data_IF_961035207602
#
_entry.id   IF_961035207602
#
_cell.length_a   1.000
_cell.length_b   1.000
_cell.length_c   1.000
_cell.angle_alpha   90.00
_cell.angle_beta   90.00
_cell.angle_gamma   90.00
#
_symmetry.space_group_name_H-M   'P 1'
#
loop_
_entity.id
_entity.type
_entity.pdbx_description
1 polymer ?
#
# COMPACT_ATOMS: atom_id res chain seq x y z
N UNK A 1 -7.45 -2.57 19.69
CA UNK A 1 -8.50 -2.85 19.62
C UNK A 1 -8.97 -3.07 18.61
N UNK A 2 -8.56 -2.48 17.20
CA UNK A 2 -8.76 -2.78 15.82
C UNK A 2 -8.24 -3.63 15.73
N UNK A 3 -6.93 -3.91 15.87
CA UNK A 3 -5.62 -4.68 15.68
C UNK A 3 -7.05 -6.60 15.28
N UNK A 4 -7.21 -6.34 16.34
CA UNK A 4 -7.98 -7.94 16.77
C UNK A 4 -9.54 -8.36 15.78
N UNK A 5 -9.88 -6.86 15.52
CA UNK A 5 -11.05 -6.94 14.03
C UNK A 5 -10.88 -7.75 13.25
N UNK A 6 -9.79 -6.89 12.79
CA UNK A 6 -8.59 -6.82 11.31
C UNK A 6 -8.70 -8.75 11.32
N UNK A 7 -7.75 -9.08 12.26
CA UNK A 7 -7.34 -10.56 12.39
C UNK A 7 -8.89 -11.31 12.38
N UNK A 8 -9.44 -10.89 13.02
CA UNK A 8 -10.72 -12.05 12.56
C UNK A 8 -11.93 -11.38 11.34
N UNK A 9 -11.95 -11.06 10.61
CA UNK A 9 -12.12 -10.50 9.68
C UNK A 9 -11.20 -10.81 8.36
N UNK A 10 -9.71 -11.77 8.43
CA UNK A 10 -8.99 -12.64 7.65
C UNK A 10 -8.04 -11.55 6.77
N UNK A 11 -7.67 -10.10 7.48
CA UNK A 11 -7.00 -9.18 6.90
C UNK A 11 -5.63 -9.59 7.47
N UNK A 12 -4.96 -10.68 6.99
CA UNK A 12 -3.60 -11.36 7.32
C UNK A 12 -2.02 -10.51 6.77
N UNK A 13 -2.34 -9.27 6.07
CA UNK A 13 -1.25 -8.67 5.95
C UNK A 13 -1.78 -6.74 5.48
N UNK A 14 -0.65 -6.39 6.03
CA UNK A 14 -0.85 -5.10 6.03
C UNK A 14 0.71 -3.97 4.98
N UNK A 15 0.21 -3.44 3.87
CA UNK A 15 1.08 -2.52 3.22
C UNK A 15 0.98 -1.00 3.64
N UNK A 16 2.11 -0.56 3.57
CA UNK A 16 1.93 0.94 4.08
C UNK A 16 2.76 1.58 2.88
N UNK A 17 2.05 2.69 2.41
CA UNK A 17 2.42 3.44 0.91
C UNK A 17 2.42 5.26 1.92
N UNK A 18 2.80 5.88 1.38
CA UNK A 18 2.75 7.43 1.02
C UNK A 18 1.59 7.58 -0.13
N UNK A 19 0.69 8.98 -0.01
CA UNK A 19 -0.36 9.09 -0.85
C UNK A 19 0.36 9.55 -2.38
N UNK A 20 1.34 9.29 -2.55
CA UNK A 20 2.21 9.52 -3.68
C UNK A 20 1.57 8.38 -4.91
N UNK A 21 1.37 8.87 -6.08
CA UNK A 21 1.00 8.16 -7.12
C UNK A 21 1.87 7.17 -7.48
N UNK A 22 3.16 7.46 -7.75
CA UNK A 22 4.31 6.96 -8.83
C UNK A 22 5.54 7.25 -7.70
N UNK A 23 6.85 6.58 -8.00
CA UNK A 23 7.60 6.45 -7.19
C UNK A 23 8.31 7.69 -8.74
N UNK A 24 8.76 8.95 -7.97
CA UNK A 24 9.62 9.87 -8.65
C UNK A 24 10.99 9.50 -8.62
N UNK A 25 11.52 9.45 -9.97
CA UNK A 25 12.81 8.99 -10.56
C UNK A 25 13.61 10.27 -10.62
N UNK A 26 12.26 10.98 -11.34
CA UNK A 26 13.09 11.95 -11.96
C UNK A 26 13.72 13.29 -11.27
N UNK A 27 14.78 13.42 -11.21
CA UNK A 27 15.25 14.37 -10.63
C UNK A 27 15.57 15.65 -11.55
N UNK A 28 14.80 16.13 -12.39
CA UNK A 28 15.40 16.99 -13.33
C UNK A 28 14.02 18.03 -13.71
N UNK A 29 12.58 17.74 -13.05
CA UNK A 29 11.78 18.38 -13.64
C UNK A 29 11.02 19.19 -12.38
N UNK A 30 11.39 19.56 -10.91
CA UNK A 30 10.75 20.19 -10.16
C UNK A 30 11.74 20.96 -9.49
N UNK A 31 11.62 22.26 -10.32
CA UNK A 31 12.46 23.80 -9.98
C UNK A 31 11.41 24.03 -8.16
N UNK A 32 11.81 24.13 -7.59
CA UNK A 32 11.37 24.34 -5.95
C UNK A 32 10.39 23.77 -5.45
N UNK A 33 10.57 22.99 -3.73
CA UNK A 33 10.43 22.48 -2.39
C UNK A 33 9.34 21.40 -2.51
N UNK A 34 9.87 20.53 -3.14
CA UNK A 34 8.76 18.69 -2.76
C UNK A 34 10.42 17.92 -2.50
N UNK A 35 11.33 18.45 -2.27
CA UNK A 35 12.15 16.89 -1.81
C UNK A 35 12.22 16.92 -0.58
N UNK A 36 11.95 17.86 0.96
CA UNK A 36 12.32 17.47 2.10
C UNK A 36 10.89 16.52 2.43
N UNK A 37 10.15 16.49 1.50
CA UNK A 37 8.54 15.95 1.91
C UNK A 37 8.75 14.58 1.56
N UNK A 38 9.08 14.53 1.00
CA UNK A 38 9.93 12.61 0.19
C UNK A 38 10.44 12.02 1.02
N UNK A 39 11.09 12.70 1.78
CA UNK A 39 11.89 11.86 2.73
C UNK A 39 11.56 11.35 3.90
N UNK A 40 10.61 12.91 4.70
CA UNK A 40 9.83 12.90 5.79
C UNK A 40 8.82 11.70 5.19
N UNK A 41 7.86 11.40 4.09
CA UNK A 41 6.81 10.84 3.96
C UNK A 41 7.21 9.28 4.44
N UNK A 42 8.64 8.94 3.35
CA UNK A 42 9.12 7.65 3.72
C UNK A 42 9.35 7.52 5.15
N UNK A 43 10.17 8.03 5.84
CA UNK A 43 10.22 7.98 7.40
C UNK A 43 8.76 7.64 8.10
N UNK A 44 8.13 8.49 7.83
CA UNK A 44 6.35 8.50 8.47
C UNK A 44 6.11 7.05 8.25
N UNK A 45 6.04 6.42 6.76
CA UNK A 45 5.67 5.37 6.42
C UNK A 45 6.24 3.72 7.25
N UNK A 46 7.87 4.28 7.05
CA UNK A 46 8.47 3.50 7.98
C UNK A 46 8.00 3.63 9.62
N UNK A 47 7.90 4.48 9.84
CA UNK A 47 7.14 4.68 11.70
C UNK A 47 6.04 3.92 11.63
N UNK A 48 4.98 4.13 10.55
CA UNK A 48 3.83 3.66 10.70
C UNK A 48 3.46 2.21 10.65
N UNK A 49 5.13 1.83 9.75
CA UNK A 49 4.73 0.25 9.87
C UNK A 49 5.53 -0.80 10.99
N UNK A 50 6.20 0.09 12.02
CA UNK A 50 6.89 0.12 12.53
C UNK A 50 5.63 -0.30 14.28
N UNK A 51 4.75 0.55 14.22
CA UNK A 51 4.12 0.84 15.21
C UNK A 51 3.06 -0.04 15.07
N UNK A 52 2.72 -0.25 13.58
CA UNK A 52 1.64 -1.72 13.14
C UNK A 52 2.39 -3.56 13.78
N UNK A 53 3.79 -3.55 13.09
CA UNK A 53 4.44 -4.41 13.77
C UNK A 53 4.60 -4.76 15.48
N UNK A 54 4.45 -3.43 15.86
CA UNK A 54 4.55 -3.67 17.58
C UNK A 54 3.22 -4.00 18.14
N UNK A 55 2.08 -3.29 17.63
CA UNK A 55 1.13 -3.57 18.27
C UNK A 55 0.64 -5.07 17.67
N UNK A 56 0.73 -5.53 16.56
CA UNK A 56 0.66 -7.15 16.07
C UNK A 56 1.62 -7.97 16.90
N UNK A 57 2.53 -7.61 17.44
CA UNK A 57 3.53 -8.56 18.05
C UNK A 57 4.53 -9.45 17.10
N UNK A 58 4.64 -8.74 15.85
CA UNK A 58 5.62 -9.42 14.92
C UNK A 58 6.95 -8.54 15.00
N UNK A 59 8.25 -9.77 14.15
CA UNK A 59 9.38 -8.76 14.12
C UNK A 59 9.57 -8.06 12.76
N UNK A 60 10.11 -7.35 12.64
CA UNK A 60 10.48 -6.75 11.53
C UNK A 60 11.03 -7.47 10.32
N UNK A 61 11.21 -9.07 9.94
CA UNK A 61 11.29 -9.61 9.31
C UNK A 61 10.14 -10.37 9.21
N UNK A 62 9.32 -9.89 9.31
CA UNK A 62 8.07 -10.91 8.86
C UNK A 62 7.40 -10.14 7.75
N UNK A 63 6.71 -11.36 6.64
CA UNK A 63 6.53 -10.77 5.81
C UNK A 63 5.01 -9.95 5.35
N UNK A 64 4.39 -9.84 6.54
CA UNK A 64 3.21 -9.71 6.92
C UNK A 64 2.87 -8.40 6.57
N UNK A 65 3.52 -7.31 7.39
CA UNK A 65 4.02 -5.99 7.33
C UNK A 65 5.16 -5.33 5.56
N UNK A 66 4.46 -4.99 4.82
CA UNK A 66 5.35 -4.35 3.76
C UNK A 66 5.19 -3.20 3.53
N UNK A 67 6.64 -2.35 2.83
CA UNK A 67 6.59 -0.94 2.71
C UNK A 67 6.69 -0.34 1.58
N UNK A 68 6.01 0.36 1.06
CA UNK A 68 6.43 1.08 -0.38
C UNK A 68 6.28 2.52 -0.43
N UNK A 69 7.43 3.10 -1.16
CA UNK A 69 7.04 4.59 -1.59
C UNK A 69 6.08 5.45 -2.21
N UNK A 70 5.42 4.16 -2.99
CA UNK A 70 4.32 4.97 -3.53
C UNK A 70 2.97 4.04 -3.76
N UNK A 71 1.57 4.31 -4.07
CA UNK A 71 0.61 3.68 -4.13
C UNK A 71 0.92 3.07 -5.24
N UNK A 72 1.12 3.37 -6.59
CA UNK A 72 1.28 2.21 -7.94
C UNK A 72 1.61 1.22 -7.59
N UNK A 73 3.08 0.70 -6.11
CA UNK A 73 3.95 -0.39 -6.11
C UNK A 73 3.40 -1.28 -4.92
N UNK A 74 2.04 -0.68 -4.16
CA UNK A 74 1.53 -1.64 -3.36
C UNK A 74 0.61 -2.15 -4.33
N UNK A 75 -0.05 -1.46 -4.75
CA UNK A 75 -1.11 -1.94 -6.51
C UNK A 75 -0.60 -3.08 -6.50
N UNK A 76 1.03 -2.73 -7.71
CA UNK A 76 1.21 -3.86 -8.50
C UNK A 76 1.82 -5.32 -7.47
N UNK A 77 1.97 -5.13 -5.94
CA UNK A 77 2.08 -6.04 -5.28
C UNK A 77 0.64 -6.90 -4.69
N UNK A 78 -0.51 -6.32 -4.81
CA UNK A 78 -1.70 -7.11 -4.53
C UNK A 78 -1.80 -7.80 -5.97
N UNK A 79 -1.79 -7.15 -7.30
CA UNK A 79 -2.20 -8.04 -8.97
C UNK A 79 -1.05 -9.04 -8.16
N UNK A 80 0.64 -8.89 -7.58
CA UNK A 80 1.16 -10.08 -7.64
C UNK A 80 0.66 -11.37 -6.71
N UNK A 81 0.09 -10.91 -5.94
CA UNK A 81 -0.97 -11.52 -4.90
C UNK A 81 -1.93 -12.86 -5.39
N UNK A 82 -2.73 -11.68 -6.40
CA UNK A 82 -3.88 -12.48 -7.60
C UNK A 82 -3.05 -13.58 -8.09
N UNK A 83 -2.12 -13.56 -9.18
CA UNK A 83 -1.50 -14.56 -9.61
C UNK A 83 -0.81 -15.79 -9.17
N UNK A 84 -0.03 -15.32 -7.84
CA UNK A 84 0.46 -16.68 -6.94
C UNK A 84 -0.93 -17.08 -6.69
N UNK A 85 -2.15 -16.77 -6.50
CA UNK A 85 -3.32 -17.93 -6.16
C UNK A 85 -3.66 -18.51 -7.15
N UNK A 86 -3.77 -18.05 -8.55
CA UNK A 86 -4.26 -18.41 -9.90
C UNK A 86 -3.81 -19.84 -10.34
N UNK A 87 -2.49 -20.52 -9.07
CA UNK A 87 -1.78 -21.71 -9.45
C UNK A 87 -2.64 -22.76 -8.76
N UNK A 88 -3.17 -22.43 -7.66
CA UNK A 88 -4.29 -23.41 -6.55
C UNK A 88 -5.82 -23.20 -6.23
N UNK A 89 -6.17 -22.31 -6.32
CA UNK A 89 -7.97 -22.53 -6.34
C UNK A 89 -8.43 -21.28 -7.09
N UNK A 90 -9.17 -21.59 -8.20
CA UNK A 90 -9.73 -20.68 -9.18
C UNK A 90 -10.71 -19.72 -8.65
N UNK A 91 -10.85 -19.40 -7.44
CA UNK A 91 -12.20 -19.06 -6.72
C UNK A 91 -11.95 -17.81 -5.64
N UNK A 92 -10.71 -17.81 -4.95
CA UNK A 92 -10.41 -16.41 -4.15
C UNK A 92 -10.12 -15.52 -4.23
N UNK A 93 -10.94 -14.52 -4.09
CA UNK A 93 -11.29 -13.05 -4.05
C UNK A 93 -9.77 -12.56 -2.87
N UNK A 94 -9.09 -11.28 -3.55
CA UNK A 94 -8.58 -10.44 -2.71
C UNK A 94 -9.34 -9.21 -2.45
N UNK A 95 -9.59 -9.12 -1.37
CA UNK A 95 -10.63 -8.31 -0.12
C UNK A 95 -8.99 -7.47 0.39
N UNK A 96 -9.26 -5.77 -0.59
CA UNK A 96 -8.63 -4.92 -0.11
C UNK A 96 -9.43 -3.88 0.52
N UNK A 97 -8.83 -3.58 1.87
CA UNK A 97 -8.59 -2.27 3.11
C UNK A 97 -8.33 -1.28 2.83
N UNK A 98 -8.34 -0.25 2.65
CA UNK A 98 -7.72 1.08 1.85
C UNK A 98 -8.20 2.03 3.02
N UNK A 99 -7.04 2.74 3.76
CA UNK A 99 -7.29 3.43 5.01
C UNK A 99 -5.84 4.51 5.55
N UNK A 100 -6.36 5.24 6.27
CA UNK A 100 -5.27 6.31 7.19
C UNK A 100 -5.07 7.71 6.10
N UNK A 101 -5.58 7.97 5.03
CA UNK A 101 -5.89 9.80 4.81
C UNK A 101 -7.16 9.34 3.44
N UNK A 102 -7.61 10.21 3.71
CA UNK A 102 -8.87 10.89 2.20
C UNK A 102 -7.80 11.03 0.97
N UNK A 103 -6.36 10.79 0.80
CA UNK A 103 -5.61 11.48 -0.28
C UNK A 103 -5.02 10.07 -0.48
N UNK A 104 -4.92 9.31 0.37
CA UNK A 104 -4.60 7.97 0.18
C UNK A 104 -5.52 7.09 -0.76
N UNK A 105 -6.52 7.17 0.06
CA UNK A 105 -8.04 6.86 -0.98
C UNK A 105 -8.30 7.02 -2.05
N UNK A 106 -8.32 8.25 -2.35
CA UNK A 106 -8.52 9.31 -3.77
C UNK A 106 -7.21 8.77 -4.75
N UNK A 107 -6.10 8.79 -4.26
CA UNK A 107 -4.57 8.00 -4.89
C UNK A 107 -5.38 6.69 -5.21
N UNK A 108 -5.73 6.12 -4.79
CA UNK A 108 -5.94 4.61 -4.92
C UNK A 108 -7.08 4.55 -6.33
N UNK A 109 -8.24 5.07 -5.99
CA UNK A 109 -9.24 5.05 -6.67
C UNK A 109 -8.91 6.02 -7.97
N UNK A 110 -7.95 6.78 -7.93
CA UNK A 110 -7.79 7.06 -9.46
C UNK A 110 -6.85 6.29 -10.19
N UNK A 111 -6.38 5.22 -9.93
CA UNK A 111 -5.77 4.06 -10.39
C UNK A 111 -6.94 3.16 -11.35
N UNK A 112 -7.73 2.65 -9.82
CA UNK A 112 -8.90 1.43 -10.32
C UNK A 112 -9.98 2.66 -11.69
N UNK A 113 -10.03 4.00 -11.17
CA UNK A 113 -11.40 4.71 -12.09
C UNK A 113 -10.11 4.19 -13.82
N UNK A 114 -9.53 4.79 -14.06
CA UNK A 114 -8.25 4.36 -15.51
C UNK A 114 -8.26 3.36 -15.97
N UNK A 115 -8.16 2.28 -14.84
CA UNK A 115 -8.29 0.93 -15.48
C UNK A 115 -9.96 0.30 -15.87
N UNK A 116 -11.47 1.28 -15.44
CA UNK A 116 -11.95 1.46 -16.16
C UNK A 116 -12.50 1.55 -17.59
N UNK A 117 -12.16 2.83 -17.42
CA UNK A 117 -12.20 3.55 -18.74
C UNK A 117 -11.49 3.44 -19.98
N UNK A 118 -10.16 2.18 -19.77
CA UNK A 118 -9.64 1.18 -21.01
C UNK A 118 -10.53 0.02 -21.62
N UNK A 119 -11.62 -0.17 -20.89
CA UNK A 119 -12.78 -1.25 -21.51
C UNK A 119 -13.67 -0.77 -21.76
N UNK A 120 -13.81 0.83 -22.12
CA UNK A 120 -15.06 1.38 -22.52
C UNK A 120 -15.06 1.14 -24.15
#
# INVERSE_FOLDING_TARGET
MLFIIFQKCGFDRALFCPARLQSSLDVYNDQTNLMNDNKEQIAVVANHADHWRNLIGVTSSDSTVEEFDCIQKAIERIEEFECLKHGERYNDEIVVLVTGSLHLVGGVLAFIDREIDTFA
#
